data_IF_491441496958
#
_entry.id   IF_491441496958
#
_cell.length_a   1.000
_cell.length_b   1.000
_cell.length_c   1.000
_cell.angle_alpha   90.00
_cell.angle_beta   90.00
_cell.angle_gamma   90.00
#
_symmetry.space_group_name_H-M   'P 1'
#
loop_
_entity.id
_entity.type
_entity.pdbx_description
1 polymer ?
#
# COMPACT_ATOMS: atom_id res chain seq x y z
N UNK A 1 -70.37 10.70 -11.22
CA UNK A 1 -69.52 10.14 -10.75
C UNK A 1 -67.94 10.22 -11.03
N UNK A 2 -67.48 10.95 -11.01
CA UNK A 2 -66.12 11.20 -11.43
C UNK A 2 -64.96 10.09 -10.43
N UNK A 3 -64.05 9.27 -10.66
CA UNK A 3 -63.68 8.36 -10.49
C UNK A 3 -61.96 9.15 -10.66
N UNK A 4 -60.96 9.20 -9.21
CA UNK A 4 -60.54 10.16 -9.42
C UNK A 4 -59.29 9.10 -8.70
N UNK A 5 -58.43 8.30 -9.92
CA UNK A 5 -57.18 7.83 -9.48
C UNK A 5 -56.07 8.68 -8.89
N UNK A 6 -55.72 8.04 -7.59
CA UNK A 6 -54.43 8.48 -6.96
C UNK A 6 -53.33 7.80 -7.80
N UNK A 7 -52.32 8.41 -8.38
CA UNK A 7 -51.22 7.62 -8.83
C UNK A 7 -49.97 8.29 -7.05
N UNK A 8 -49.70 6.91 -6.77
CA UNK A 8 -48.75 6.68 -6.07
C UNK A 8 -47.19 6.76 -6.53
N UNK A 9 -46.30 7.15 -6.58
CA UNK A 9 -45.48 7.31 -7.27
C UNK A 9 -44.19 6.89 -5.51
N UNK A 10 -43.66 5.35 -5.74
CA UNK A 10 -42.62 5.00 -5.33
C UNK A 10 -41.32 5.55 -5.43
N UNK A 11 -41.07 6.54 -4.48
CA UNK A 11 -39.36 7.06 -4.47
C UNK A 11 -38.46 5.72 -3.84
N UNK A 12 -38.14 5.24 -4.64
CA UNK A 12 -36.64 4.31 -4.28
C UNK A 12 -35.75 5.14 -4.52
N UNK A 13 -35.62 5.61 -2.99
CA UNK A 13 -34.35 6.19 -2.50
C UNK A 13 -32.90 5.30 -2.48
N UNK A 14 -31.93 5.69 -3.50
CA UNK A 14 -31.01 4.97 -3.77
C UNK A 14 -30.61 4.58 -2.44
N UNK A 15 -30.03 3.44 -2.06
CA UNK A 15 -29.23 3.53 -0.16
C UNK A 15 -28.15 3.46 -1.16
N UNK A 16 -27.41 4.97 -0.72
CA UNK A 16 -25.90 4.72 -0.98
C UNK A 16 -25.22 4.15 0.27
N UNK A 17 -24.88 3.27 -0.16
CA UNK A 17 -23.73 2.52 0.93
C UNK A 17 -22.21 3.49 1.02
N UNK A 18 -22.49 4.61 2.42
CA UNK A 18 -21.30 4.72 2.53
C UNK A 18 -20.01 3.67 2.87
N UNK A 19 -19.01 4.03 1.75
CA UNK A 19 -18.11 2.90 1.94
C UNK A 19 -17.40 3.73 2.94
N UNK A 20 -17.27 2.86 3.93
CA UNK A 20 -16.34 3.21 5.15
C UNK A 20 -14.86 3.58 4.55
N UNK A 21 -14.45 4.62 5.55
CA UNK A 21 -13.02 5.07 4.24
C UNK A 21 -11.87 4.09 4.63
N UNK A 22 -11.07 3.57 3.95
CA UNK A 22 -10.27 2.72 3.97
C UNK A 22 -8.91 3.02 5.14
N UNK A 23 -8.96 2.12 6.33
CA UNK A 23 -8.69 2.66 8.02
C UNK A 23 -6.74 2.51 7.67
N UNK A 24 -6.30 3.28 7.17
CA UNK A 24 -5.02 3.20 7.76
C UNK A 24 -4.67 4.09 8.82
N UNK A 25 -4.28 3.37 10.24
CA UNK A 25 -4.24 3.73 11.24
C UNK A 25 -4.10 2.68 12.18
N UNK A 26 -3.09 2.83 13.01
CA UNK A 26 -2.55 1.84 14.13
C UNK A 26 -1.72 1.10 14.05
N UNK A 27 -1.82 -0.23 14.12
CA UNK A 27 -1.15 -1.39 13.79
C UNK A 27 -1.59 -2.28 12.47
N UNK A 28 -0.69 -2.66 12.19
CA UNK A 28 -1.02 -3.39 10.52
C UNK A 28 0.32 -4.08 10.19
N UNK A 29 0.00 -5.07 9.37
CA UNK A 29 0.48 -6.07 8.50
C UNK A 29 0.83 -4.88 6.79
N UNK A 30 2.16 -5.30 5.99
CA UNK A 30 2.04 -4.53 5.02
C UNK A 30 1.98 -5.77 3.62
N UNK A 31 1.29 -5.93 3.43
CA UNK A 31 0.78 -7.14 2.35
C UNK A 31 1.24 -6.32 0.69
N UNK A 32 1.80 -7.48 -0.25
CA UNK A 32 2.55 -7.30 -1.81
C UNK A 32 1.79 -7.77 -2.40
N UNK A 33 0.97 -6.83 -2.89
CA UNK A 33 0.16 -7.24 -4.10
C UNK A 33 0.50 -7.46 -5.22
N UNK A 34 0.42 -8.31 -6.27
CA UNK A 34 0.85 -8.17 -7.90
C UNK A 34 0.14 -7.42 -8.63
N UNK A 35 0.26 -6.37 -9.10
CA UNK A 35 -0.74 -5.20 -10.21
C UNK A 35 -0.15 -4.10 -10.11
N UNK A 36 -0.68 -3.37 -11.02
CA UNK A 36 -0.24 -2.02 -11.15
C UNK A 36 -1.47 -1.08 -11.38
N UNK A 37 -2.22 -1.36 -10.67
CA UNK A 37 -4.10 -0.23 -11.06
C UNK A 37 -4.25 -0.61 -9.54
N UNK A 38 -4.26 0.19 -8.74
CA UNK A 38 -5.51 0.34 -7.49
C UNK A 38 -6.73 0.08 -7.35
N UNK A 39 -7.25 0.62 -8.39
CA UNK A 39 -8.52 0.99 -8.70
C UNK A 39 -9.18 -0.48 -8.99
N UNK A 40 -8.43 -1.47 -10.21
CA UNK A 40 -8.50 -2.99 -10.48
C UNK A 40 -7.66 -3.63 -9.64
N UNK A 41 -7.48 -3.08 -8.76
CA UNK A 41 -6.40 -4.27 -7.70
C UNK A 41 -6.64 -4.83 -7.01
N UNK A 42 -6.85 -6.53 -6.64
CA UNK A 42 -7.21 -7.53 -6.07
C UNK A 42 -6.79 -8.43 -5.14
N UNK A 43 -6.75 -7.86 -4.09
CA UNK A 43 -5.87 -9.05 -2.68
C UNK A 43 -5.79 -9.92 -3.07
N UNK A 44 -6.79 -10.62 -3.71
CA UNK A 44 -6.61 -12.24 -3.63
C UNK A 44 -5.70 -12.37 -4.43
N UNK A 45 -4.68 -11.65 -5.04
CA UNK A 45 -3.42 -11.45 -6.09
C UNK A 45 -2.19 -11.30 -5.10
N UNK A 46 -2.73 -11.06 -3.51
CA UNK A 46 -1.42 -11.29 -3.12
C UNK A 46 -0.24 -12.16 -2.80
N UNK A 47 0.56 -11.42 -3.02
CA UNK A 47 2.35 -12.24 -3.62
C UNK A 47 3.16 -12.64 -2.46
N UNK A 48 2.76 -11.64 -1.22
CA UNK A 48 3.28 -11.69 -0.28
C UNK A 48 3.75 -10.44 0.85
N UNK A 49 4.55 -10.12 1.56
CA UNK A 49 4.18 -9.06 2.46
C UNK A 49 5.63 -8.63 3.01
N UNK A 50 5.67 -7.19 3.83
CA UNK A 50 7.02 -6.72 4.11
C UNK A 50 7.29 -7.19 5.24
N UNK A 51 8.77 -8.14 5.65
CA UNK A 51 9.05 -7.57 7.36
C UNK A 51 9.37 -6.50 7.94
N UNK A 52 9.42 -6.33 9.22
CA UNK A 52 9.81 -5.66 10.24
C UNK A 52 10.89 -4.51 9.73
N UNK A 53 12.06 -5.06 8.91
CA UNK A 53 12.93 -4.33 8.42
C UNK A 53 12.85 -4.04 6.67
N UNK A 54 11.73 -4.36 6.37
CA UNK A 54 11.22 -3.62 5.05
C UNK A 54 11.39 -4.51 3.55
N UNK A 55 12.15 -5.98 4.14
CA UNK A 55 12.35 -6.45 2.66
C UNK A 55 10.53 -7.71 2.45
N UNK A 56 10.59 -7.56 0.99
CA UNK A 56 9.71 -8.26 0.89
C UNK A 56 9.96 -9.79 0.93
N UNK A 57 9.04 -10.68 1.11
CA UNK A 57 8.99 -12.25 1.38
C UNK A 57 7.62 -12.68 0.85
N UNK A 58 7.74 -13.96 0.81
CA UNK A 58 6.63 -14.87 -0.50
C UNK A 58 5.64 -15.07 0.92
N UNK A 59 4.40 -14.83 0.28
CA UNK A 59 3.81 -15.37 1.21
C UNK A 59 3.12 -16.09 2.04
N UNK A 60 4.38 -17.55 1.68
CA UNK A 60 3.63 -19.22 2.21
C UNK A 60 4.49 -18.38 3.79
N UNK A 61 5.21 -17.19 3.85
CA UNK A 61 5.89 -17.12 5.02
C UNK A 61 5.46 -16.48 5.92
N UNK A 62 3.82 -16.34 6.10
CA UNK A 62 3.71 -15.32 6.76
C UNK A 62 3.78 -14.80 8.45
N UNK A 63 4.30 -15.68 9.05
CA UNK A 63 4.60 -15.76 10.37
C UNK A 63 5.71 -14.54 10.36
N UNK A 64 6.33 -14.38 9.17
CA UNK A 64 7.53 -13.68 9.09
C UNK A 64 6.95 -12.21 8.59
N UNK A 65 6.13 -12.04 8.49
CA UNK A 65 4.94 -10.46 8.27
C UNK A 65 5.45 -9.17 9.16
N UNK A 66 6.19 -8.19 8.85
CA UNK A 66 6.10 -7.23 10.01
C UNK A 66 4.96 -6.95 10.26
N UNK A 67 5.23 -6.20 11.47
CA UNK A 67 4.10 -5.20 12.54
C UNK A 67 4.62 -4.34 11.98
N UNK A 68 3.95 -3.21 11.13
CA UNK A 68 4.28 -1.39 11.45
C UNK A 68 3.08 -0.94 12.08
N UNK A 69 3.61 0.19 12.70
CA UNK A 69 2.37 1.35 13.29
C UNK A 69 2.84 2.27 12.48
N UNK A 70 1.52 2.96 12.11
CA UNK A 70 0.68 4.32 11.68
C UNK A 70 0.58 5.07 12.76
N UNK A 71 0.45 6.39 12.35
CA UNK A 71 0.86 7.54 13.68
C UNK A 71 1.78 7.43 14.73
N UNK A 72 3.06 6.65 14.44
CA UNK A 72 4.20 7.25 15.13
C UNK A 72 4.22 9.20 15.58
N UNK A 73 4.82 9.10 16.72
CA UNK A 73 5.01 10.51 16.43
C UNK A 73 6.72 11.19 15.99
N UNK A 74 7.08 10.13 15.64
CA UNK A 74 8.09 10.01 15.03
C UNK A 74 8.61 10.79 13.97
N UNK A 75 7.80 9.74 12.61
CA UNK A 75 7.37 9.21 11.93
C UNK A 75 6.06 8.98 11.18
N UNK A 76 6.00 8.68 10.06
CA UNK A 76 4.36 8.36 9.02
C UNK A 76 4.15 6.79 9.50
N UNK A 77 5.34 5.75 9.18
CA UNK A 77 5.27 4.80 9.26
C UNK A 77 6.61 4.34 9.73
N UNK A 78 6.38 2.83 10.75
CA UNK A 78 7.46 2.88 11.74
C UNK A 78 7.20 0.88 11.93
N UNK A 79 8.14 0.60 12.28
CA UNK A 79 8.23 -0.76 12.53
C UNK A 79 9.54 -0.78 13.85
N UNK A 80 9.32 -2.50 14.42
CA UNK A 80 10.27 -2.52 15.57
C UNK A 80 12.02 -2.14 15.51
N UNK A 81 12.13 -1.82 14.08
CA UNK A 81 13.46 -1.57 13.76
C UNK A 81 13.74 0.06 13.80
N UNK A 82 12.90 0.97 13.79
CA UNK A 82 12.78 2.47 13.88
C UNK A 82 11.72 2.89 12.61
N UNK A 83 11.90 4.14 12.08
CA UNK A 83 11.11 4.38 10.85
C UNK A 83 11.25 3.45 9.94
N UNK A 84 10.22 3.93 9.04
CA UNK A 84 9.87 3.00 7.93
C UNK A 84 10.30 4.56 6.67
N UNK A 85 10.82 3.96 5.55
CA UNK A 85 11.14 4.79 4.12
C UNK A 85 11.88 4.67 3.13
N UNK A 86 11.57 5.69 1.93
CA UNK A 86 12.73 5.15 0.55
C UNK A 86 14.03 5.72 0.98
N UNK A 87 14.68 6.69 2.14
CA UNK A 87 15.18 7.34 2.23
C UNK A 87 16.60 7.51 3.14
N UNK A 88 16.73 5.94 3.51
CA UNK A 88 17.84 5.22 4.02
C UNK A 88 18.93 5.04 3.04
N UNK A 89 20.24 5.81 2.92
CA UNK A 89 21.34 5.53 2.19
C UNK A 89 21.90 4.06 2.49
N UNK A 90 21.66 3.85 3.56
CA UNK A 90 22.54 2.14 3.70
C UNK A 90 21.23 0.91 3.60
N UNK A 91 20.35 1.39 2.66
CA UNK A 91 19.36 0.40 2.03
C UNK A 91 20.03 0.51 0.62
N UNK A 92 19.46 -0.68 -0.46
CA UNK A 92 19.82 -0.89 -1.67
C UNK A 92 19.69 0.46 -2.65
N UNK A 93 20.30 0.87 -3.34
CA UNK A 93 20.26 2.46 -4.05
C UNK A 93 19.03 1.55 -5.22
N UNK A 94 18.18 2.61 -5.13
CA UNK A 94 17.41 2.68 -6.41
C UNK A 94 17.76 2.60 -7.74
N UNK A 95 17.04 3.05 -8.56
CA UNK A 95 17.24 3.61 -10.08
C UNK A 95 18.27 4.84 -10.17
N UNK A 96 18.89 4.99 -11.17
CA UNK A 96 19.72 5.74 -11.20
C UNK A 96 19.51 7.35 -11.79
N UNK A 97 17.93 6.72 -12.41
CA UNK A 97 16.87 7.97 -12.28
C UNK A 97 16.00 8.79 -11.49
N UNK A 98 16.00 8.00 -10.06
CA UNK A 98 15.84 8.69 -8.76
C UNK A 98 16.60 8.09 -7.98
N UNK A 99 17.76 9.03 -8.14
CA UNK A 99 19.09 8.60 -7.17
C UNK A 99 19.31 9.22 -5.86
N UNK A 100 17.65 9.63 -5.42
CA UNK A 100 17.50 10.29 -4.21
C UNK A 100 16.74 9.28 -3.18
N UNK A 101 16.01 8.64 -3.62
CA UNK A 101 15.77 7.06 -3.07
C UNK A 101 16.15 5.84 -3.56
N UNK A 102 16.12 4.88 -2.22
CA UNK A 102 16.41 3.91 -1.69
C UNK A 102 15.41 2.72 -1.60
N UNK A 103 16.03 1.43 -1.77
CA UNK A 103 14.80 0.48 -1.31
C UNK A 103 14.34 0.74 0.22
N UNK A 104 12.79 0.31 0.19
CA UNK A 104 11.98 0.53 1.51
C UNK A 104 12.62 -0.70 2.37
N UNK A 105 13.29 0.39 3.52
CA UNK A 105 13.51 -0.16 4.78
C UNK A 105 13.21 0.55 5.89
N UNK A 106 13.08 -0.17 7.20
CA UNK A 106 12.65 0.22 8.68
C UNK A 106 14.17 0.50 9.25
N UNK A 107 14.44 1.29 9.84
CA UNK A 107 15.99 1.72 10.30
C UNK A 107 15.63 2.88 11.39
N UNK A 108 16.42 3.24 11.97
CA UNK A 108 17.08 4.41 12.52
C UNK A 108 17.20 5.51 12.15
N UNK A 109 17.62 5.44 11.10
CA UNK A 109 18.64 6.26 10.04
C UNK A 109 17.41 6.86 8.81
N UNK A 110 15.67 5.87 9.07
CA UNK A 110 15.21 5.82 7.72
C UNK A 110 14.07 6.95 8.24
N UNK A 111 14.28 7.61 9.73
CA UNK A 111 13.72 9.07 10.34
C UNK A 111 13.19 9.96 9.50
N UNK A 112 13.14 10.54 8.57
CA UNK A 112 13.13 10.81 7.59
C UNK A 112 11.50 11.62 7.26
N UNK A 113 10.81 12.27 7.84
CA UNK A 113 9.09 12.67 8.30
C UNK A 113 8.45 12.73 7.16
N UNK A 114 8.88 12.65 5.68
CA UNK A 114 8.91 13.55 4.52
C UNK A 114 8.81 12.50 3.17
N UNK A 115 8.44 11.07 3.74
CA UNK A 115 8.04 10.24 3.16
C UNK A 115 6.62 10.04 2.79
N UNK A 116 6.00 10.66 4.25
CA UNK A 116 4.39 10.90 4.02
C UNK A 116 3.64 9.76 3.35
N UNK A 117 3.51 8.64 4.23
CA UNK A 117 3.09 7.30 3.94
C UNK A 117 1.28 7.84 4.32
N UNK A 118 0.44 7.35 3.31
CA UNK A 118 -1.29 7.31 3.48
C UNK A 118 -1.65 6.54 2.82
N UNK A 119 -3.39 6.61 2.95
CA UNK A 119 -3.93 5.98 2.01
C UNK A 119 -5.46 6.64 1.90
N UNK A 120 -5.53 6.37 -0.28
CA UNK A 120 -6.94 7.32 0.14
C UNK A 120 -7.73 7.10 -0.18
N UNK A 121 -9.15 6.95 -0.29
CA UNK A 121 -10.49 6.12 -0.85
C UNK A 121 -10.70 6.94 -2.05
N UNK A 122 -10.10 6.96 -3.12
CA UNK A 122 -10.20 6.84 -4.31
C UNK A 122 -11.43 6.10 -5.44
N UNK A 123 -11.28 5.19 -4.81
CA UNK A 123 -12.88 4.12 -5.72
C UNK A 123 -14.07 3.74 -4.39
N UNK A 124 -14.88 4.05 -4.78
CA UNK A 124 -16.26 3.79 -3.84
C UNK A 124 -16.51 2.15 -4.05
N UNK A 125 -15.66 1.74 -4.98
CA UNK A 125 -15.50 0.45 -4.63
C UNK A 125 -14.75 -0.53 -4.78
N UNK A 126 -13.71 0.10 -3.77
CA UNK A 126 -12.60 -0.95 -3.25
C UNK A 126 -12.49 -0.61 -1.98
N UNK A 127 -12.80 -1.64 -1.27
CA UNK A 127 -12.72 -1.33 0.46
C UNK A 127 -11.10 -1.55 0.43
N UNK A 128 -10.55 -1.30 -0.08
CA UNK A 128 -8.82 -2.13 0.41
C UNK A 128 -8.33 -0.48 0.68
N UNK A 129 -7.60 -0.74 1.49
CA UNK A 129 -6.34 0.17 1.83
C UNK A 129 -5.43 0.66 1.02
N UNK A 130 -5.34 0.69 -0.10
CA UNK A 130 -3.70 0.95 -0.57
C UNK A 130 -3.03 2.10 0.07
N UNK A 131 -1.60 1.75 0.20
CA UNK A 131 -0.80 2.65 0.86
C UNK A 131 0.08 3.37 -0.45
N UNK A 132 -0.25 4.69 -0.49
CA UNK A 132 0.10 5.81 -1.03
C UNK A 132 1.55 6.38 -0.24
N UNK A 133 2.55 7.14 -0.86
CA UNK A 133 3.99 7.41 -0.74
C UNK A 133 4.02 8.99 -1.47
N UNK A 134 4.76 10.11 -0.75
CA UNK A 134 5.01 11.19 -1.14
C UNK A 134 3.54 11.48 -2.15
N UNK A 135 3.82 11.92 -3.74
CA UNK A 135 2.82 12.73 -4.44
C UNK A 135 1.75 11.67 -5.37
N UNK A 136 1.02 11.16 -4.92
CA UNK A 136 0.44 10.06 -4.78
C UNK A 136 0.49 8.71 -5.64
N UNK A 137 2.03 8.28 -4.86
CA UNK A 137 2.38 7.45 -5.54
C UNK A 137 1.97 6.20 -4.71
N UNK A 138 1.23 5.06 -5.77
CA UNK A 138 0.69 3.72 -5.25
C UNK A 138 1.28 2.79 -6.01
N UNK A 139 2.15 3.21 -7.03
CA UNK A 139 3.30 2.02 -7.59
C UNK A 139 4.21 1.74 -7.03
N UNK A 140 4.73 0.68 -6.58
CA UNK A 140 5.74 0.03 -6.01
C UNK A 140 6.18 -0.87 -7.09
N UNK A 141 7.62 -1.58 -7.08
CA UNK A 141 8.15 -2.11 -7.33
C UNK A 141 9.38 -3.29 -6.83
N UNK A 142 9.56 -4.79 -7.26
CA UNK A 142 10.86 -5.30 -7.04
C UNK A 142 11.55 -5.87 -8.81
N UNK A 143 12.70 -6.12 -7.96
CA UNK A 143 13.22 -6.90 -9.27
C UNK A 143 12.78 -8.28 -9.63
N UNK A 144 12.09 -8.69 -8.75
CA UNK A 144 11.35 -10.45 -8.86
C UNK A 144 10.64 -10.84 -7.65
N UNK A 145 9.61 -11.28 -8.04
CA UNK A 145 8.65 -12.00 -6.66
C UNK A 145 9.94 -12.80 -6.00
N UNK A 146 10.18 -12.76 -4.57
CA UNK A 146 11.02 -13.61 -3.88
C UNK A 146 10.36 -15.22 -3.67
N UNK A 147 11.24 -16.19 -4.12
CA UNK A 147 10.77 -17.63 -4.00
C UNK A 147 11.14 -17.68 -2.25
N UNK A 148 11.09 -18.96 -1.97
CA UNK A 148 10.64 -19.69 -0.44
C UNK A 148 12.12 -19.54 -0.27
N UNK A 149 11.91 -18.58 1.24
CA UNK A 149 13.44 -18.62 1.76
C UNK A 149 14.56 -17.40 1.09
N UNK A 150 13.86 -16.68 0.35
CA UNK A 150 14.71 -15.80 -0.58
C UNK A 150 13.99 -14.26 0.07
N UNK A 151 14.27 -12.87 -0.16
CA UNK A 151 13.97 -12.21 -0.13
C UNK A 151 14.29 -10.83 -1.39
N UNK A 152 13.30 -10.25 -1.41
CA UNK A 152 13.74 -8.97 -2.28
C UNK A 152 13.61 -7.13 -1.58
N UNK A 153 13.98 -6.66 -2.83
CA UNK A 153 14.21 -4.99 -2.00
C UNK A 153 12.72 -4.23 -2.87
N UNK A 154 12.03 -3.86 -2.61
CA UNK A 154 10.63 -2.93 -2.44
C UNK A 154 11.48 -1.43 -2.65
N UNK A 155 11.43 -0.78 -4.23
CA UNK A 155 11.10 0.77 -4.47
C UNK A 155 10.22 1.00 -4.84
N UNK A 156 10.12 2.44 -4.91
CA UNK A 156 8.91 3.08 -5.43
C UNK A 156 9.29 3.05 -7.43
N UNK A 157 8.13 2.84 -7.68
CA UNK A 157 8.03 2.91 -9.32
C UNK A 157 7.94 4.38 -9.47
N UNK A 158 8.61 4.29 -10.63
CA UNK A 158 8.63 5.83 -11.31
C UNK A 158 7.32 5.69 -12.54
N UNK A 159 6.23 6.15 -11.96
CA UNK A 159 5.02 6.09 -12.46
C UNK A 159 4.51 6.83 -13.64
N UNK A 160 5.54 7.25 -14.20
CA UNK A 160 5.74 7.92 -15.67
C UNK A 160 6.38 7.58 -16.48
N UNK A 161 7.33 6.51 -16.49
CA UNK A 161 7.96 6.03 -17.49
C UNK A 161 7.62 4.08 -17.90
N UNK A 162 6.85 3.85 -17.31
CA UNK A 162 6.47 2.33 -17.05
C UNK A 162 7.40 1.66 -16.24
N UNK A 163 7.07 0.56 -15.59
CA UNK A 163 7.54 -0.46 -15.19
C UNK A 163 8.90 -1.03 -15.92
N UNK A 164 10.16 -0.81 -15.30
CA UNK A 164 11.14 -0.96 -15.94
C UNK A 164 10.90 -2.82 -16.50
N UNK A 165 11.40 -3.53 -18.01
CA UNK A 165 11.06 -4.33 -18.28
C UNK A 165 11.76 -5.53 -17.35
N UNK A 166 12.84 -5.19 -16.54
CA UNK A 166 13.21 -6.14 -15.54
C UNK A 166 12.43 -6.08 -13.89
N UNK A 167 11.07 -5.08 -14.26
CA UNK A 167 11.02 -5.11 -12.98
C UNK A 167 8.76 -5.96 -12.73
N UNK A 168 8.91 -6.26 -11.73
CA UNK A 168 7.50 -6.32 -11.09
C UNK A 168 7.00 -5.06 -10.59
N UNK A 169 5.67 -4.87 -11.07
CA UNK A 169 4.99 -3.86 -10.52
C UNK A 169 4.11 -4.61 -9.15
N UNK A 170 4.01 -3.83 -7.94
CA UNK A 170 3.36 -4.28 -6.91
C UNK A 170 2.51 -2.70 -6.22
N UNK A 171 1.73 -3.12 -5.36
CA UNK A 171 0.57 -2.40 -4.96
C UNK A 171 1.18 -3.08 -3.30
N UNK A 172 0.90 -1.90 -2.84
CA UNK A 172 1.24 -1.83 -0.62
C UNK A 172 -0.12 -2.08 -0.04
N UNK A 173 -0.54 -3.16 0.26
CA UNK A 173 -1.92 -3.41 0.89
C UNK A 173 -1.88 -3.37 2.44
N UNK A 174 -2.53 -2.19 2.98
CA UNK A 174 -2.37 -2.45 4.37
C UNK A 174 -3.25 -2.82 5.20
N UNK A 175 -3.13 -4.18 6.00
CA UNK A 175 -4.11 -4.93 6.51
C UNK A 175 -4.10 -4.97 7.87
N UNK A 176 -4.32 -4.10 8.18
CA UNK A 176 -5.14 -3.33 9.90
C UNK A 176 -5.36 -4.66 10.87
N UNK A 177 -4.69 -4.68 11.89
CA UNK A 177 -4.24 -5.64 13.33
C UNK A 177 -5.04 -5.01 14.70
N UNK A 178 -4.81 -3.65 14.64
CA UNK A 178 -5.69 -2.88 15.67
C UNK A 178 -5.80 -1.81 15.46
#
# INVERSE_FOLDING_TARGET
MVSTKILIYILLGAVTTLCSPADFSGTGNIFVVNGSNPITGNPNSTVGCLTSSGRFILNIDRSKCGTFMRDNPQCSLASSFGCCGFLDPSAEMGRPMAPQFYAFKCGKSAANVNSGFYSLDLSPNSPYTWIYTGNLDVLYEAKKIPAVGEDASVFMSDQWRFPSPDRVELLLLWNKLS
#
